data_IF_241207976288
#
_entry.id   IF_241207976288
#
_cell.length_a   1.000
_cell.length_b   1.000
_cell.length_c   1.000
_cell.angle_alpha   90.00
_cell.angle_beta   90.00
_cell.angle_gamma   90.00
#
_symmetry.space_group_name_H-M   'P 1'
#
loop_
_entity.id
_entity.type
_entity.pdbx_description
1 polymer ?
#
# COMPACT_ATOMS: atom_id res chain seq x y z
N UNK A 1 -10.87 -12.67 -0.95
CA UNK A 1 -11.52 -11.73 0.43
C UNK A 1 -10.51 -11.20 1.24
N UNK A 2 -10.55 -10.48 1.72
CA UNK A 2 -10.04 -9.36 2.78
C UNK A 2 -11.01 -9.90 4.14
N UNK A 3 -9.83 -10.12 4.83
CA UNK A 3 -10.41 -10.07 6.17
C UNK A 3 -9.81 -9.25 7.55
N UNK A 4 -11.15 -8.25 7.62
CA UNK A 4 -10.90 -6.89 8.39
C UNK A 4 -10.69 -7.56 9.94
N UNK A 5 -9.94 -7.35 10.86
CA UNK A 5 -9.98 -7.52 12.66
C UNK A 5 -11.19 -6.72 13.31
N UNK A 6 -12.14 -7.66 13.76
CA UNK A 6 -13.20 -7.12 14.85
C UNK A 6 -14.19 -8.28 14.15
N UNK A 7 -15.39 -7.89 14.71
CA UNK A 7 -16.61 -9.14 14.63
C UNK A 7 -17.58 -7.86 14.23
N UNK A 8 -17.38 -6.73 13.31
CA UNK A 8 -18.25 -5.63 12.54
C UNK A 8 -18.09 -5.77 11.47
N UNK A 9 -18.87 -5.49 10.75
CA UNK A 9 -19.23 -6.01 8.88
C UNK A 9 -18.08 -4.27 8.78
N UNK A 10 -17.06 -4.72 7.90
CA UNK A 10 -15.95 -3.97 6.89
C UNK A 10 -16.91 -2.73 6.66
N UNK A 11 -16.23 -1.98 6.68
CA UNK A 11 -16.49 -0.28 6.21
C UNK A 11 -15.43 0.29 4.98
N UNK A 12 -15.96 1.36 3.87
CA UNK A 12 -15.04 1.62 3.11
C UNK A 12 -13.76 2.46 4.11
N UNK A 13 -13.99 2.58 4.74
CA UNK A 13 -12.99 3.23 5.55
C UNK A 13 -11.37 2.16 5.68
N UNK A 14 -12.60 0.56 6.25
CA UNK A 14 -11.08 0.11 6.75
C UNK A 14 -10.87 -0.70 5.69
N UNK A 15 -11.25 -0.43 4.19
CA UNK A 15 -10.71 -0.96 2.77
C UNK A 15 -9.77 0.49 2.56
N UNK A 16 -10.27 1.57 3.01
CA UNK A 16 -9.26 2.44 2.58
C UNK A 16 -7.86 2.57 3.44
N UNK A 17 -7.87 1.98 4.55
CA UNK A 17 -7.08 2.17 5.53
C UNK A 17 -5.70 0.72 4.96
N UNK A 18 -6.30 -0.14 4.16
CA UNK A 18 -5.74 -1.31 3.83
C UNK A 18 -4.95 -1.10 3.14
N UNK A 19 -5.53 -0.35 1.27
CA UNK A 19 -5.18 0.55 0.55
C UNK A 19 -4.56 1.22 0.64
N UNK A 20 -4.20 2.33 1.90
CA UNK A 20 -2.89 3.53 2.01
C UNK A 20 -1.92 2.53 2.34
N UNK A 21 -2.18 1.38 3.72
CA UNK A 21 -0.74 0.77 4.29
C UNK A 21 0.13 0.67 2.92
N UNK A 22 -0.77 -0.62 1.87
CA UNK A 22 0.13 -0.76 0.88
C UNK A 22 0.68 0.69 -0.01
N UNK A 23 -0.19 1.45 -0.13
CA UNK A 23 0.41 2.33 -0.85
C UNK A 23 1.58 3.16 0.38
N UNK A 24 1.81 3.41 1.26
CA UNK A 24 2.69 3.77 1.76
C UNK A 24 4.06 2.77 1.97
N UNK A 25 3.56 1.61 1.41
CA UNK A 25 4.84 0.31 1.34
C UNK A 25 5.37 -0.18 2.98
N UNK A 26 4.44 0.30 3.69
CA UNK A 26 4.54 -0.23 4.55
C UNK A 26 3.65 -1.52 5.30
N UNK A 27 4.01 -2.57 5.62
CA UNK A 27 3.45 -3.79 5.33
C UNK A 27 2.96 -4.39 6.66
N UNK A 28 2.39 -3.53 7.48
CA UNK A 28 1.52 -3.96 9.00
C UNK A 28 0.42 -3.04 8.52
N UNK A 29 -0.50 -4.10 7.88
CA UNK A 29 -2.34 -4.69 7.92
C UNK A 29 -2.15 -5.67 8.77
N UNK A 30 -3.38 -5.27 9.40
CA UNK A 30 -4.04 -6.15 10.25
C UNK A 30 -4.74 -6.92 9.28
N UNK A 31 -4.93 -6.73 8.45
CA UNK A 31 -6.34 -7.07 7.19
C UNK A 31 -5.40 -8.00 6.44
N UNK A 32 -5.88 -9.72 6.47
CA UNK A 32 -5.19 -10.82 6.10
C UNK A 32 -5.96 -11.13 4.41
N UNK A 33 -4.99 -11.39 3.59
CA UNK A 33 -6.10 -11.60 2.14
C UNK A 33 -5.83 -13.31 2.03
N UNK A 34 -7.68 -13.74 2.06
CA UNK A 34 -7.83 -15.34 1.92
C UNK A 34 -7.80 -15.85 0.82
N UNK A 35 -7.83 -14.67 -0.78
CA UNK A 35 -8.08 -15.26 -2.06
C UNK A 35 -6.85 -15.02 -2.63
N UNK A 36 -6.63 -15.74 -3.51
CA UNK A 36 -5.17 -15.70 -4.41
C UNK A 36 -5.59 -14.39 -5.73
N UNK A 37 -6.71 -14.40 -5.91
CA UNK A 37 -7.18 -13.49 -7.14
C UNK A 37 -7.12 -11.82 -6.23
N UNK A 38 -7.19 -12.11 -4.89
CA UNK A 38 -7.27 -10.28 -4.19
C UNK A 38 -5.34 -10.14 -3.68
N UNK A 39 -4.94 -11.50 -3.83
CA UNK A 39 -3.15 -11.61 -3.77
C UNK A 39 -2.61 -10.81 -4.58
N UNK A 40 -3.10 -11.04 -6.43
CA UNK A 40 -2.52 -10.38 -7.47
C UNK A 40 -2.94 -9.02 -7.72
N UNK A 41 -4.22 -8.81 -7.11
CA UNK A 41 -4.24 -7.38 -6.79
C UNK A 41 -3.46 -6.78 -5.89
N UNK A 42 -3.59 -7.24 -4.88
CA UNK A 42 -2.41 -6.52 -4.44
C UNK A 42 -0.83 -6.44 -4.40
N UNK A 43 -0.45 -6.82 -5.21
CA UNK A 43 0.87 -7.47 -5.60
C UNK A 43 0.61 -6.38 -6.34
N UNK A 44 0.28 -6.00 -7.57
CA UNK A 44 0.41 -5.07 -8.69
C UNK A 44 0.02 -3.62 -7.58
N UNK A 45 -0.71 -3.45 -6.95
CA UNK A 45 -1.17 -2.29 -6.12
C UNK A 45 0.41 -1.59 -5.21
N UNK A 46 1.07 -2.91 -4.37
CA UNK A 46 2.32 -3.06 -4.15
C UNK A 46 3.16 -2.60 -5.18
N UNK A 47 3.57 -3.35 -6.17
CA UNK A 47 4.65 -2.76 -7.49
C UNK A 47 4.41 -1.32 -7.73
N UNK A 48 3.43 -0.65 -7.88
CA UNK A 48 3.03 0.29 -8.03
C UNK A 48 3.00 1.65 -7.66
N UNK A 49 3.23 0.91 -6.12
CA UNK A 49 3.42 2.04 -4.69
C UNK A 49 4.72 2.15 -4.54
N UNK A 50 5.63 0.98 -4.54
CA UNK A 50 7.05 1.13 -4.58
C UNK A 50 7.87 1.42 -5.70
N UNK A 51 7.11 1.63 -7.09
CA UNK A 51 8.01 2.27 -8.29
C UNK A 51 7.43 3.87 -7.79
N UNK A 52 6.20 4.15 -7.60
CA UNK A 52 5.77 6.01 -7.18
C UNK A 52 6.86 6.60 -6.43
N UNK A 53 6.77 5.52 -4.96
CA UNK A 53 7.93 6.44 -4.02
C UNK A 53 9.29 6.13 -4.29
N UNK A 54 9.55 5.37 -4.78
CA UNK A 54 11.02 5.35 -5.44
C UNK A 54 11.20 6.50 -5.81
N UNK A 55 10.40 6.78 -7.11
CA UNK A 55 10.72 7.71 -8.13
C UNK A 55 10.81 9.30 -7.62
N UNK A 56 9.48 9.24 -6.73
CA UNK A 56 9.42 10.52 -5.35
C UNK A 56 11.14 10.66 -4.95
N UNK A 57 11.26 9.61 -4.26
CA UNK A 57 12.75 9.69 -3.26
C UNK A 57 13.65 10.35 -4.42
N UNK A 58 13.92 9.31 -5.85
CA UNK A 58 15.05 9.58 -6.67
C UNK A 58 15.03 11.02 -7.08
N UNK A 59 13.58 11.98 -7.42
CA UNK A 59 13.35 13.05 -7.85
C UNK A 59 14.04 14.07 -6.47
N UNK A 60 13.75 13.99 -5.38
CA UNK A 60 14.10 14.34 -3.96
C UNK A 60 14.91 14.33 -3.84
N UNK A 61 16.19 13.35 -3.99
CA UNK A 61 17.45 13.33 -3.83
C UNK A 61 18.30 13.99 -5.30
N UNK A 62 17.76 14.10 -6.50
CA UNK A 62 18.13 15.00 -7.31
C UNK A 62 18.05 15.98 -6.92
N UNK A 63 16.74 17.00 -6.63
CA UNK A 63 16.63 18.25 -6.21
C UNK A 63 17.51 18.57 -5.18
N UNK A 64 17.57 17.83 -4.16
CA UNK A 64 18.74 18.49 -2.94
C UNK A 64 20.26 18.29 -3.31
N UNK A 65 20.57 17.31 -4.22
CA UNK A 65 22.17 17.74 -4.78
C UNK A 65 22.21 18.79 -5.67
N UNK A 66 21.32 19.22 -6.73
CA UNK A 66 21.13 19.97 -7.53
C UNK A 66 21.45 21.52 -6.63
N UNK A 67 20.77 21.53 -5.53
CA UNK A 67 20.88 22.73 -4.85
C UNK A 67 21.64 23.02 -4.11
N UNK A 68 22.76 21.82 -3.45
CA UNK A 68 23.84 21.83 -2.47
C UNK A 68 24.75 22.13 -3.71
#
# INVERSE_FOLDING_TARGET
>A
GLIFPGDRLPDYFDFAYFSFVIGMTCQVSDVQITLGRMRRITLFHSVLSFGFNTMILALLINTVSGLL
#
